data_IF_083718175756
#
_entry.id   IF_083718175756
#
_cell.length_a   1.000
_cell.length_b   1.000
_cell.length_c   1.000
_cell.angle_alpha   90.00
_cell.angle_beta   90.00
_cell.angle_gamma   90.00
#
_symmetry.space_group_name_H-M   'P 1'
#
loop_
_entity.id
_entity.type
_entity.pdbx_description
1 polymer ?
#
# COMPACT_ATOMS: atom_id res chain seq x y z
N UNK A 1 -114.07 48.24 -11.36
CA UNK A 1 -113.70 47.34 -10.59
C UNK A 1 -114.03 46.51 -9.53
N UNK A 2 -113.63 44.91 -9.47
CA UNK A 2 -114.39 44.06 -8.84
C UNK A 2 -114.04 44.34 -7.34
N UNK A 3 -115.27 44.65 -6.54
CA UNK A 3 -114.40 44.00 -5.04
C UNK A 3 -113.49 42.88 -4.42
N UNK A 4 -113.37 41.71 -5.22
CA UNK A 4 -112.48 40.80 -5.29
C UNK A 4 -111.33 41.17 -5.72
N UNK A 5 -110.79 41.84 -7.29
CA UNK A 5 -109.86 42.29 -7.60
C UNK A 5 -109.18 43.99 -6.55
N UNK A 6 -110.06 44.89 -5.83
CA UNK A 6 -109.18 45.10 -5.41
C UNK A 6 -108.62 44.40 -3.82
N UNK A 7 -109.14 43.64 -3.63
CA UNK A 7 -108.48 42.78 -2.66
C UNK A 7 -107.61 41.76 -3.01
N UNK A 8 -107.29 41.68 -4.40
CA UNK A 8 -106.12 40.64 -4.54
C UNK A 8 -104.68 42.18 -5.10
N UNK A 9 -105.58 42.92 -4.97
CA UNK A 9 -104.10 43.65 -5.81
C UNK A 9 -103.77 44.21 -4.05
N UNK A 10 -104.63 44.45 -3.01
CA UNK A 10 -104.04 44.87 -1.38
C UNK A 10 -103.06 43.69 -1.09
N UNK A 11 -103.41 42.21 -1.53
CA UNK A 11 -102.51 40.77 -0.94
C UNK A 11 -101.15 41.21 -2.15
N UNK A 12 -101.16 41.51 -3.37
CA UNK A 12 -100.21 41.04 -3.75
C UNK A 12 -98.85 42.86 -3.18
N UNK A 13 -99.14 43.67 -2.83
CA UNK A 13 -98.87 44.99 -2.27
C UNK A 13 -97.73 44.64 -1.08
N UNK A 14 -98.36 43.70 -0.20
CA UNK A 14 -98.27 43.27 1.29
C UNK A 14 -96.59 42.12 1.12
N UNK A 15 -97.31 40.94 -0.58
CA UNK A 15 -96.19 39.58 -0.39
C UNK A 15 -94.67 40.98 -1.17
N UNK A 16 -94.97 41.86 -1.68
CA UNK A 16 -93.85 42.87 -2.53
C UNK A 16 -92.55 43.40 -1.57
N UNK A 17 -93.54 43.71 -1.04
CA UNK A 17 -92.93 44.76 1.10
C UNK A 17 -92.04 43.28 1.40
N UNK A 18 -92.92 42.52 1.61
CA UNK A 18 -92.67 41.25 2.37
C UNK A 18 -90.95 40.73 1.94
N UNK A 19 -91.05 40.25 0.43
CA UNK A 19 -89.94 40.36 -0.17
C UNK A 19 -88.49 40.84 -0.31
N UNK A 20 -88.46 42.51 -0.03
CA UNK A 20 -87.98 43.27 -0.06
C UNK A 20 -87.41 43.07 1.41
N UNK A 21 -87.94 42.99 2.62
CA UNK A 21 -87.42 42.57 3.95
C UNK A 21 -86.52 41.88 3.54
N UNK A 22 -86.86 40.69 3.54
CA UNK A 22 -85.91 39.08 3.45
C UNK A 22 -85.04 39.64 2.25
N UNK A 23 -84.42 40.27 1.95
CA UNK A 23 -83.70 40.29 0.88
C UNK A 23 -82.85 40.95 2.02
N UNK A 24 -83.76 42.14 2.09
CA UNK A 24 -82.55 43.46 2.57
C UNK A 24 -81.98 42.44 4.28
N UNK A 25 -82.60 41.81 4.97
CA UNK A 25 -81.80 41.16 5.96
C UNK A 25 -81.08 40.47 5.45
N UNK A 26 -80.72 39.63 4.61
CA UNK A 26 -80.78 38.09 3.79
C UNK A 26 -79.02 38.86 3.61
N UNK A 27 -78.85 40.12 3.28
CA UNK A 27 -77.72 40.76 3.05
C UNK A 27 -76.65 41.79 4.45
N UNK A 28 -77.28 41.59 5.31
CA UNK A 28 -76.34 41.52 6.80
C UNK A 28 -75.56 40.46 7.48
N UNK A 29 -76.19 39.72 7.20
CA UNK A 29 -75.35 38.12 7.91
C UNK A 29 -74.16 38.15 6.64
N UNK A 30 -73.94 38.58 5.87
CA UNK A 30 -72.73 38.31 5.16
C UNK A 30 -71.24 39.18 5.67
N UNK A 31 -70.91 40.34 6.66
CA UNK A 31 -70.09 40.97 6.67
C UNK A 31 -69.35 40.59 8.41
N UNK A 32 -69.74 40.04 8.80
CA UNK A 32 -69.44 39.33 10.08
C UNK A 32 -68.57 37.63 10.21
N UNK A 33 -69.29 37.03 8.76
CA UNK A 33 -68.69 35.78 8.46
C UNK A 33 -66.90 36.04 8.02
N UNK A 34 -66.69 37.20 7.26
CA UNK A 34 -65.36 37.37 6.46
C UNK A 34 -64.28 38.39 7.65
N UNK A 35 -64.65 38.81 8.40
CA UNK A 35 -63.59 39.22 9.80
C UNK A 35 -62.52 37.76 10.42
N UNK A 36 -63.93 36.58 11.14
CA UNK A 36 -63.14 35.38 11.47
C UNK A 36 -62.35 34.77 10.39
N UNK A 37 -62.43 34.49 9.21
CA UNK A 37 -62.02 33.65 8.53
C UNK A 37 -60.58 34.42 7.99
N UNK A 38 -60.62 35.99 8.48
CA UNK A 38 -59.48 36.70 8.16
C UNK A 38 -58.27 36.70 9.35
N UNK A 39 -58.86 36.16 10.27
CA UNK A 39 -57.75 36.50 11.61
C UNK A 39 -57.14 35.22 11.92
N UNK A 40 -58.62 34.15 11.78
CA UNK A 40 -58.35 32.50 11.51
C UNK A 40 -57.48 32.35 10.40
N UNK A 41 -57.37 32.93 9.42
CA UNK A 41 -56.00 32.02 8.28
C UNK A 41 -54.76 32.65 8.93
N UNK A 42 -54.80 33.98 9.52
CA UNK A 42 -53.04 34.52 9.61
C UNK A 42 -52.23 33.38 10.54
N UNK A 43 -53.47 33.09 11.62
CA UNK A 43 -53.15 32.14 12.63
C UNK A 43 -52.47 30.49 12.04
N UNK A 44 -53.56 30.21 11.01
CA UNK A 44 -53.48 29.07 10.67
C UNK A 44 -51.81 28.90 9.98
N UNK A 45 -52.01 29.86 8.93
CA UNK A 45 -50.84 30.10 8.09
C UNK A 45 -49.31 30.03 9.10
N UNK A 46 -49.35 30.71 10.22
CA UNK A 46 -48.29 30.93 10.80
C UNK A 46 -48.12 29.39 11.69
N UNK A 47 -49.16 28.67 12.00
CA UNK A 47 -49.06 27.42 12.39
C UNK A 47 -48.55 26.47 11.26
N UNK A 48 -48.78 26.33 10.35
CA UNK A 48 -47.86 25.59 9.06
C UNK A 48 -46.95 26.24 8.77
N UNK A 49 -46.75 27.76 9.02
CA UNK A 49 -45.32 28.08 8.37
C UNK A 49 -44.38 27.51 9.42
N UNK A 50 -44.94 27.35 10.86
CA UNK A 50 -43.59 26.66 11.79
C UNK A 50 -43.64 24.97 12.25
N UNK A 51 -44.94 24.66 11.45
CA UNK A 51 -44.70 23.07 11.23
C UNK A 51 -44.09 22.47 10.20
N UNK A 52 -43.48 23.53 8.79
CA UNK A 52 -42.74 23.36 7.84
C UNK A 52 -41.39 23.24 8.76
N UNK A 53 -41.28 24.51 9.14
CA UNK A 53 -39.87 25.10 9.86
C UNK A 53 -39.62 23.26 10.57
N UNK A 54 -40.22 23.11 11.61
CA UNK A 54 -40.12 22.27 12.40
C UNK A 54 -39.44 21.08 11.59
N UNK A 55 -40.21 20.33 10.74
CA UNK A 55 -40.12 19.14 9.85
C UNK A 55 -39.14 19.38 8.56
N UNK A 56 -38.89 20.76 8.46
CA UNK A 56 -37.55 20.94 7.63
C UNK A 56 -36.21 20.65 8.96
N UNK A 57 -36.20 21.04 9.65
CA UNK A 57 -35.52 21.14 10.75
C UNK A 57 -34.95 19.45 11.52
N UNK A 58 -35.88 18.61 11.24
CA UNK A 58 -36.04 17.30 11.72
C UNK A 58 -35.69 16.65 10.61
N UNK A 59 -35.82 17.07 9.48
CA UNK A 59 -35.15 16.94 7.81
C UNK A 59 -33.37 17.02 7.90
N UNK A 60 -33.32 17.89 8.22
CA UNK A 60 -32.00 18.81 8.40
C UNK A 60 -31.29 17.74 9.38
N UNK A 61 -31.40 17.46 10.43
CA UNK A 61 -30.55 17.06 11.78
C UNK A 61 -30.44 15.07 10.69
N UNK A 62 -31.68 14.39 10.31
CA UNK A 62 -31.75 13.21 9.70
C UNK A 62 -30.75 13.31 8.72
N UNK A 63 -30.34 14.22 7.77
CA UNK A 63 -29.70 13.89 6.53
C UNK A 63 -28.17 14.45 7.12
N UNK A 64 -28.22 15.42 8.38
CA UNK A 64 -26.93 15.20 8.79
C UNK A 64 -26.26 14.03 9.58
N UNK A 65 -27.36 13.46 10.58
CA UNK A 65 -27.12 12.00 11.08
C UNK A 65 -26.44 10.78 9.83
N UNK A 66 -27.23 11.26 8.55
CA UNK A 66 -27.14 10.32 7.72
C UNK A 66 -25.76 10.40 6.79
N UNK A 67 -25.55 11.52 7.16
CA UNK A 67 -23.81 11.83 6.27
C UNK A 67 -22.97 11.09 7.21
N UNK A 68 -23.29 11.73 8.61
CA UNK A 68 -21.93 11.31 10.00
C UNK A 68 -21.88 9.78 9.87
N UNK A 69 -22.94 9.31 10.09
CA UNK A 69 -23.10 7.90 9.80
C UNK A 69 -22.48 6.96 8.52
N UNK A 70 -22.79 7.66 7.01
CA UNK A 70 -21.54 7.31 5.98
C UNK A 70 -20.90 7.80 5.85
N UNK A 71 -19.89 8.81 6.81
CA UNK A 71 -18.56 9.24 6.80
C UNK A 71 -18.08 8.52 7.72
N UNK A 72 -18.72 7.77 8.82
CA UNK A 72 -17.89 6.95 10.06
C UNK A 72 -18.09 5.32 9.02
N UNK A 73 -18.93 5.15 8.64
CA UNK A 73 -18.60 3.63 8.01
C UNK A 73 -17.85 3.64 6.67
N UNK A 74 -17.81 4.84 6.06
CA UNK A 74 -16.42 4.72 4.95
C UNK A 74 -15.05 4.74 5.60
N UNK A 75 -15.09 5.44 6.30
CA UNK A 75 -13.52 5.80 7.30
C UNK A 75 -13.03 4.53 7.68
N UNK A 76 -14.45 3.43 8.26
CA UNK A 76 -13.93 2.33 8.72
C UNK A 76 -14.16 1.42 7.99
N UNK A 77 -14.21 1.15 6.47
CA UNK A 77 -14.28 -0.02 5.54
C UNK A 77 -12.73 0.44 4.63
N UNK A 78 -12.61 2.08 4.27
CA UNK A 78 -11.29 2.51 4.55
C UNK A 78 -10.02 2.37 5.13
N UNK A 79 -9.96 2.22 6.16
CA UNK A 79 -9.22 2.06 7.39
C UNK A 79 -8.89 0.44 7.21
N UNK A 80 -10.22 -0.23 7.06
CA UNK A 80 -9.78 -1.81 7.29
C UNK A 80 -9.38 -2.55 5.97
N UNK A 81 -9.79 -1.97 4.81
CA UNK A 81 -9.27 -2.07 3.16
C UNK A 81 -8.27 -1.70 3.32
N UNK A 82 -7.05 -0.55 4.00
CA UNK A 82 -6.16 0.25 3.97
C UNK A 82 -5.76 -0.86 4.68
N UNK A 83 -5.53 -1.33 5.98
CA UNK A 83 -4.87 -2.35 6.78
C UNK A 83 -4.71 -3.24 5.85
N UNK A 84 -6.00 -4.28 5.54
CA UNK A 84 -5.57 -5.28 4.60
C UNK A 84 -4.71 -5.73 3.59
N UNK A 85 -4.54 -4.51 2.74
CA UNK A 85 -3.99 -3.76 1.50
C UNK A 85 -2.38 -3.96 2.13
N UNK A 86 -1.85 -3.26 3.26
CA UNK A 86 -0.79 -2.71 3.81
C UNK A 86 -0.22 -4.66 4.34
N UNK A 87 -0.35 -5.25 4.59
CA UNK A 87 -0.34 -6.20 5.26
C UNK A 87 0.21 -7.32 4.05
N UNK A 88 -0.86 -7.03 2.56
CA UNK A 88 -0.57 -7.95 1.55
C UNK A 88 0.97 -6.95 0.35
N UNK A 89 1.23 -5.82 0.56
CA UNK A 89 2.29 -5.18 0.33
C UNK A 89 3.60 -5.05 1.39
N UNK A 90 3.32 -5.37 2.71
CA UNK A 90 4.23 -5.57 3.49
C UNK A 90 5.20 -7.60 2.99
N UNK A 91 4.02 -8.28 2.86
CA UNK A 91 4.68 -9.32 2.84
C UNK A 91 5.27 -9.29 0.94
N UNK A 92 4.64 -8.98 0.12
CA UNK A 92 4.91 -8.97 -1.49
C UNK A 92 6.79 -7.99 -0.95
N UNK A 93 6.64 -6.92 -0.03
CA UNK A 93 7.86 -6.26 -0.19
C UNK A 93 8.94 -7.18 0.41
N UNK A 94 8.85 -8.03 1.32
CA UNK A 94 9.43 -8.94 2.40
C UNK A 94 10.23 -10.47 1.23
N UNK A 95 8.83 -10.81 0.22
CA UNK A 95 9.45 -11.38 -0.29
C UNK A 95 10.19 -10.82 -1.81
N UNK A 96 10.20 -9.40 -2.26
CA UNK A 96 11.34 -8.79 -3.21
C UNK A 96 12.48 -8.61 -2.31
N UNK A 97 12.41 -8.30 -0.76
CA UNK A 97 13.67 -8.16 -0.21
C UNK A 97 14.59 -9.58 0.06
N UNK A 98 13.91 -10.58 0.38
CA UNK A 98 14.67 -11.96 -0.20
C UNK A 98 14.95 -12.43 -1.37
N UNK A 99 14.59 -11.78 -2.68
CA UNK A 99 14.83 -12.17 -3.73
C UNK A 99 15.98 -11.10 -4.25
N UNK A 100 16.16 -9.46 -3.88
CA UNK A 100 17.45 -8.93 -3.73
C UNK A 100 18.40 -9.26 -2.88
N UNK A 101 18.23 -10.12 -1.60
CA UNK A 101 19.23 -10.66 -0.87
C UNK A 101 19.97 -12.04 -1.13
N UNK A 102 18.93 -12.85 -2.49
CA UNK A 102 19.85 -14.21 -2.80
C UNK A 102 20.42 -13.24 -4.13
N UNK A 103 19.94 -12.23 -4.66
CA UNK A 103 20.90 -11.90 -6.43
C UNK A 103 21.68 -11.28 -6.00
N UNK A 104 21.65 -10.22 -4.77
CA UNK A 104 23.07 -9.96 -4.02
C UNK A 104 24.45 -10.80 -3.64
N UNK A 105 23.39 -12.03 -3.30
CA UNK A 105 24.43 -13.29 -2.84
C UNK A 105 25.21 -13.71 -4.51
N UNK A 106 24.16 -13.96 -5.09
CA UNK A 106 24.70 -15.03 -6.34
C UNK A 106 25.88 -13.47 -7.06
N UNK A 107 25.57 -12.37 -7.03
CA UNK A 107 26.35 -11.03 -7.67
C UNK A 107 27.42 -11.33 -7.22
N UNK A 108 27.65 -11.38 -5.92
CA UNK A 108 28.73 -11.20 -4.87
C UNK A 108 29.73 -12.43 -4.90
N UNK A 109 29.08 -14.15 -5.28
CA UNK A 109 29.27 -15.11 -5.50
C UNK A 109 30.06 -14.88 -6.80
N UNK A 110 29.59 -14.42 -8.40
CA UNK A 110 30.15 -14.48 -9.25
C UNK A 110 31.50 -13.68 -9.30
N UNK A 111 30.90 -12.61 -8.67
CA UNK A 111 32.66 -11.92 -8.32
C UNK A 111 33.87 -11.98 -7.67
N UNK A 112 33.79 -12.99 -6.46
CA UNK A 112 34.90 -14.25 -5.60
C UNK A 112 35.03 -15.34 -6.67
N UNK A 113 34.32 -15.77 -7.84
CA UNK A 113 34.76 -16.80 -8.70
C UNK A 113 35.68 -16.30 -9.90
N UNK A 114 35.18 -15.15 -9.77
CA UNK A 114 35.88 -14.15 -11.14
C UNK A 114 37.56 -13.96 -10.52
N UNK A 115 37.72 -13.40 -9.14
CA UNK A 115 39.12 -13.36 -8.87
C UNK A 115 39.31 -14.05 -8.54
N UNK A 116 39.17 -15.25 -7.69
CA UNK A 116 39.61 -16.57 -7.43
C UNK A 116 40.14 -17.12 -8.82
N UNK A 117 39.91 -17.09 -9.89
CA UNK A 117 39.74 -17.38 -10.97
C UNK A 117 40.92 -16.47 -12.17
N UNK A 118 41.10 -15.67 -11.67
CA UNK A 118 42.01 -14.41 -12.22
C UNK A 118 43.57 -14.76 -11.15
N UNK A 119 43.02 -14.71 -9.96
CA UNK A 119 44.46 -15.43 -8.70
C UNK A 119 45.13 -16.88 -9.29
N UNK A 120 44.40 -17.67 -9.75
CA UNK A 120 44.97 -18.86 -9.79
C UNK A 120 45.52 -19.35 -11.11
N UNK A 121 44.80 -18.16 -12.16
CA UNK A 121 45.73 -17.97 -13.78
C UNK A 121 46.99 -17.13 -13.29
N UNK A 122 46.93 -15.77 -12.77
CA UNK A 122 48.15 -15.15 -11.94
C UNK A 122 49.23 -16.36 -11.51
N UNK A 123 48.95 -17.35 -10.51
CA UNK A 123 49.69 -18.16 -9.63
C UNK A 123 50.29 -19.37 -10.96
N UNK A 124 49.38 -19.59 -11.69
CA UNK A 124 49.63 -20.37 -12.54
C UNK A 124 50.81 -19.68 -13.53
N UNK A 125 50.43 -19.09 -14.01
CA UNK A 125 51.31 -18.05 -15.12
C UNK A 125 53.17 -18.20 -14.16
N UNK A 126 52.67 -17.70 -12.89
CA UNK A 126 53.72 -17.51 -11.73
C UNK A 126 54.56 -19.02 -11.84
N UNK A 127 53.53 -19.79 -11.72
CA UNK A 127 54.46 -21.58 -11.26
C UNK A 127 54.81 -21.59 -12.64
N UNK A 128 54.37 -21.74 -13.95
CA UNK A 128 55.09 -22.10 -15.18
C UNK A 128 56.54 -20.64 -15.54
N UNK A 129 56.16 -19.66 -14.95
CA UNK A 129 57.53 -18.92 -15.02
C UNK A 129 58.97 -19.59 -14.32
N UNK A 130 58.19 -19.81 -12.94
CA UNK A 130 59.27 -20.47 -12.45
C UNK A 130 59.83 -22.17 -12.76
N UNK A 131 59.27 -22.87 -13.15
CA UNK A 131 58.94 -24.34 -13.57
C UNK A 131 60.05 -23.84 -14.73
N UNK A 132 59.92 -23.24 -15.70
CA UNK A 132 60.88 -22.60 -16.81
C UNK A 132 62.76 -22.07 -16.00
N UNK A 133 61.79 -21.64 -14.77
CA UNK A 133 63.62 -20.86 -14.36
C UNK A 133 64.22 -22.13 -13.15
N UNK A 134 63.63 -23.17 -13.27
CA UNK A 134 64.26 -24.22 -12.76
C UNK A 134 64.62 -25.51 -13.85
N UNK A 135 63.88 -25.45 -14.68
CA UNK A 135 64.72 -26.65 -16.08
C UNK A 135 65.71 -25.82 -16.74
N UNK A 136 66.09 -24.34 -16.21
CA UNK A 136 67.31 -23.44 -16.82
C UNK A 136 68.19 -23.88 -16.19
N UNK A 137 68.92 -24.51 -15.06
CA UNK A 137 69.64 -24.55 -14.00
C UNK A 137 70.69 -25.90 -14.70
N UNK A 138 70.16 -26.36 -15.53
CA UNK A 138 71.29 -27.99 -16.17
C UNK A 138 71.98 -27.44 -17.60
N UNK A 139 71.26 -26.26 -18.18
CA UNK A 139 72.33 -25.74 -19.70
C UNK A 139 72.12 -24.45 -19.79
N UNK A 140 73.35 -23.79 -20.10
CA UNK A 140 73.60 -22.39 -19.97
C UNK A 140 72.96 -21.71 -21.26
N UNK A 141 72.97 -20.65 -21.12
CA UNK A 141 72.96 -19.24 -22.31
C UNK A 141 72.15 -19.19 -23.06
N UNK A 142 70.85 -18.26 -22.64
CA UNK A 142 70.36 -17.48 -23.49
C UNK A 142 69.68 -16.53 -22.92
N UNK A 143 69.92 -14.75 -23.71
CA UNK A 143 69.57 -13.69 -22.98
C UNK A 143 68.09 -12.99 -22.90
N UNK A 144 67.73 -11.91 -22.37
CA UNK A 144 66.33 -12.03 -21.65
C UNK A 144 65.20 -11.56 -23.41
N UNK A 145 63.97 -12.42 -23.50
CA UNK A 145 62.92 -11.36 -24.00
C UNK A 145 61.78 -10.96 -22.73
N UNK A 146 61.89 -9.46 -23.54
CA UNK A 146 61.13 -8.49 -23.45
C UNK A 146 59.47 -8.96 -22.16
N UNK A 147 59.81 -8.00 -21.00
CA UNK A 147 58.73 -7.27 -20.90
C UNK A 147 57.16 -6.93 -21.72
N UNK A 148 56.24 -7.82 -21.51
CA UNK A 148 55.22 -7.27 -22.10
C UNK A 148 54.16 -6.78 -20.92
N UNK A 149 54.19 -5.45 -20.22
CA UNK A 149 53.49 -4.53 -20.03
C UNK A 149 51.90 -5.47 -20.02
N UNK A 150 51.28 -5.88 -19.26
CA UNK A 150 49.40 -5.71 -19.02
C UNK A 150 49.47 -4.94 -17.48
N UNK A 151 49.49 -3.86 -17.71
CA UNK A 151 49.41 -2.63 -16.67
C UNK A 151 47.58 -2.44 -17.31
N UNK A 152 46.96 -2.30 -16.24
CA UNK A 152 46.00 -1.81 -16.08
C UNK A 152 44.50 -2.98 -15.96
N UNK A 153 44.21 -3.38 -14.97
CA UNK A 153 42.86 -3.69 -13.97
C UNK A 153 42.78 -4.01 -12.90
N UNK A 154 43.49 -3.00 -12.50
CA UNK A 154 43.61 -2.95 -10.72
C UNK A 154 43.58 -1.46 -10.97
N UNK A 155 42.37 -1.07 -10.46
CA UNK A 155 42.15 0.21 -9.34
C UNK A 155 41.14 1.61 -10.53
N UNK A 156 39.79 0.51 -10.45
CA UNK A 156 38.58 1.26 -10.55
C UNK A 156 37.46 0.71 -10.71
N UNK A 157 37.08 -0.28 -9.62
CA UNK A 157 35.94 -0.90 -9.09
C UNK A 157 36.03 -0.94 -7.48
N UNK A 158 36.73 0.14 -6.87
CA UNK A 158 37.05 -0.24 -5.41
C UNK A 158 35.98 0.85 -4.74
N UNK A 159 35.84 1.92 -5.78
CA UNK A 159 35.18 3.06 -5.10
C UNK A 159 33.67 3.48 -5.71
N UNK A 160 33.55 2.89 -6.52
CA UNK A 160 31.19 2.85 -7.67
C UNK A 160 30.90 2.54 -6.78
N UNK A 161 30.47 1.38 -5.70
CA UNK A 161 29.87 0.53 -5.63
C UNK A 161 29.16 0.93 -4.21
N UNK A 162 29.61 2.09 -3.53
CA UNK A 162 29.42 2.64 -1.84
C UNK A 162 28.40 3.84 -2.59
N UNK A 163 27.92 4.07 -3.67
CA UNK A 163 27.10 5.09 -4.28
C UNK A 163 26.14 5.42 -4.94
N UNK A 164 25.48 4.14 -5.04
CA UNK A 164 23.98 4.05 -5.33
C UNK A 164 23.22 2.61 -4.63
N UNK A 165 22.69 2.86 -3.27
CA UNK A 165 22.01 1.92 -2.64
C UNK A 165 22.10 2.74 -1.49
N UNK A 166 21.52 4.15 -1.53
CA UNK A 166 20.95 4.96 -0.88
C UNK A 166 19.13 4.95 -0.62
N UNK A 167 18.65 3.97 0.18
CA UNK A 167 17.29 3.78 0.10
C UNK A 167 16.78 2.47 0.90
N UNK A 168 17.28 2.54 2.43
CA UNK A 168 16.36 2.41 3.41
C UNK A 168 17.35 2.29 4.75
N UNK A 169 17.25 2.84 5.42
CA UNK A 169 17.98 2.85 6.34
C UNK A 169 17.84 1.70 7.67
N UNK A 170 18.86 1.19 8.78
CA UNK A 170 18.05 0.30 9.07
C UNK A 170 18.87 -1.28 8.88
N UNK A 171 20.08 -1.20 8.79
CA UNK A 171 20.65 -2.35 9.48
C UNK A 171 22.39 -2.11 9.51
N UNK A 172 22.89 -1.90 10.67
CA UNK A 172 24.45 -1.86 10.44
C UNK A 172 24.72 -3.37 10.83
N UNK A 173 24.74 -3.85 9.11
CA UNK A 173 26.01 -4.89 9.33
C UNK A 173 27.17 -4.44 8.98
N UNK A 174 27.88 -4.49 9.76
CA UNK A 174 29.48 -3.68 10.05
C UNK A 174 30.05 -4.82 8.50
N UNK A 175 31.22 -3.85 8.02
CA UNK A 175 32.16 -4.69 7.16
C UNK A 175 33.25 -5.81 8.18
N UNK A 176 32.97 -6.25 8.66
CA UNK A 176 33.54 -7.46 9.54
C UNK A 176 32.62 -8.65 9.92
N UNK A 177 31.46 -8.70 9.27
CA UNK A 177 30.70 -9.84 9.18
C UNK A 177 31.01 -10.43 8.14
N UNK A 178 31.18 -9.98 6.73
CA UNK A 178 31.66 -10.67 5.77
C UNK A 178 32.93 -11.77 5.95
N UNK A 179 33.94 -11.36 6.47
CA UNK A 179 35.23 -12.00 6.47
C UNK A 179 35.13 -13.76 7.41
N UNK A 180 34.13 -13.35 8.79
CA UNK A 180 33.90 -14.36 9.32
C UNK A 180 33.02 -15.53 8.43
N UNK A 181 31.88 -15.05 7.90
CA UNK A 181 31.19 -16.13 7.01
C UNK A 181 31.89 -16.60 5.76
N UNK A 182 32.79 -16.32 5.40
CA UNK A 182 33.81 -17.04 4.47
C UNK A 182 34.47 -18.09 5.06
N UNK A 183 34.94 -17.43 6.30
CA UNK A 183 36.54 -18.92 6.81
C UNK A 183 34.88 -20.06 7.18
N UNK A 184 33.84 -19.48 7.88
CA UNK A 184 33.17 -20.71 7.99
C UNK A 184 32.15 -21.46 7.12
N UNK A 185 32.19 -21.03 5.42
CA UNK A 185 32.66 -21.87 4.77
C UNK A 185 32.96 -22.93 3.85
N UNK A 186 34.33 -22.00 3.79
CA UNK A 186 35.58 -23.14 3.64
C UNK A 186 35.46 -24.42 4.99
N UNK A 187 35.63 -23.89 6.08
CA UNK A 187 35.60 -24.97 7.33
C UNK A 187 34.60 -26.23 6.81
N UNK A 188 33.36 -25.74 6.37
CA UNK A 188 32.19 -26.80 6.53
C UNK A 188 32.62 -27.79 5.41
N UNK A 189 32.59 -26.66 3.92
CA UNK A 189 32.99 -27.90 2.91
C UNK A 189 34.43 -28.63 3.06
N UNK A 190 35.51 -28.00 3.83
CA UNK A 190 36.06 -29.20 4.03
C UNK A 190 36.03 -30.45 5.05
N UNK A 191 35.11 -30.11 5.96
CA UNK A 191 34.65 -31.02 6.90
C UNK A 191 33.66 -32.58 5.98
N UNK A 192 33.10 -31.94 5.13
CA UNK A 192 32.14 -32.50 4.59
C UNK A 192 33.26 -33.15 3.24
N UNK A 193 34.07 -32.84 2.52
CA UNK A 193 34.97 -33.45 1.78
C UNK A 193 35.54 -34.88 2.39
N UNK A 194 35.98 -34.63 4.09
CA UNK A 194 36.44 -35.65 4.46
C UNK A 194 35.59 -36.74 4.99
N UNK A 195 33.93 -36.47 4.44
CA UNK A 195 33.37 -37.34 4.67
C UNK A 195 32.17 -37.49 6.08
N UNK A 196 32.50 -36.16 6.80
CA UNK A 196 31.81 -35.64 8.11
C UNK A 196 30.14 -35.55 7.79
N UNK A 197 29.60 -36.29 8.53
CA UNK A 197 28.22 -36.30 8.79
C UNK A 197 27.30 -34.65 9.07
N UNK A 198 26.02 -34.23 8.48
CA UNK A 198 26.10 -33.31 8.63
C UNK A 198 25.65 -32.89 10.20
N UNK A 199 25.27 -33.47 10.78
CA UNK A 199 25.06 -33.71 12.42
C UNK A 199 26.79 -33.51 13.18
N UNK A 200 27.47 -34.43 12.31
CA UNK A 200 28.99 -34.05 13.21
C UNK A 200 29.38 -32.68 12.56
N UNK A 201 29.54 -31.91 11.82
CA UNK A 201 29.69 -30.57 11.00
C UNK A 201 29.13 -29.57 12.64
N UNK A 202 27.47 -30.30 12.42
CA UNK A 202 26.83 -29.05 13.35
C UNK A 202 27.29 -29.00 14.75
N UNK A 203 27.76 -30.12 14.99
CA UNK A 203 28.60 -30.28 16.73
C UNK A 203 29.51 -29.49 16.19
N UNK A 204 30.57 -30.36 15.68
CA UNK A 204 32.11 -29.69 15.38
C UNK A 204 32.12 -28.05 15.34
N UNK A 205 30.86 -27.83 14.65
CA UNK A 205 31.34 -25.98 14.09
C UNK A 205 30.17 -25.24 15.41
N UNK A 206 29.22 -25.95 16.30
CA UNK A 206 28.05 -25.13 16.62
C UNK A 206 27.45 -24.50 15.76
N UNK A 207 26.99 -24.75 14.72
CA UNK A 207 26.33 -24.53 13.65
C UNK A 207 25.11 -25.35 13.47
N UNK A 208 23.69 -24.62 12.90
CA UNK A 208 22.56 -25.13 13.07
C UNK A 208 22.66 -26.21 11.86
N UNK A 209 21.74 -27.32 11.99
CA UNK A 209 21.74 -28.55 11.26
C UNK A 209 21.19 -27.97 9.51
N UNK A 210 21.04 -26.98 10.03
CA UNK A 210 19.78 -26.46 8.17
C UNK A 210 21.26 -25.43 7.55
N UNK A 211 21.89 -24.78 8.58
CA UNK A 211 23.16 -24.02 7.55
C UNK A 211 24.16 -24.82 7.03
N UNK A 212 24.20 -25.95 7.76
CA UNK A 212 25.48 -27.00 7.53
C UNK A 212 24.35 -27.60 6.24
N UNK A 213 23.24 -27.89 5.83
CA UNK A 213 22.80 -28.44 4.53
C UNK A 213 22.49 -26.95 3.92
N UNK A 214 22.58 -26.48 3.95
CA UNK A 214 22.29 -24.56 3.02
C UNK A 214 23.65 -25.39 2.34
N UNK A 215 24.75 -24.90 3.16
CA UNK A 215 26.03 -24.65 2.43
C UNK A 215 26.45 -25.93 1.34
N UNK A 216 26.15 -27.34 1.79
CA UNK A 216 26.22 -28.90 0.98
C UNK A 216 25.71 -28.51 0.00
N UNK A 217 24.15 -28.71 0.19
CA UNK A 217 23.49 -28.24 -1.02
C UNK A 217 23.53 -27.38 -2.38
N UNK A 218 24.40 -26.37 -1.92
CA UNK A 218 24.92 -25.70 -2.65
C UNK A 218 26.21 -25.79 -3.53
N UNK A 219 26.55 -26.79 -2.14
CA UNK A 219 27.82 -27.13 -3.04
C UNK A 219 27.62 -28.49 -4.34
N UNK A 220 26.92 -28.87 -3.76
CA UNK A 220 26.30 -30.58 -4.50
C UNK A 220 25.68 -29.76 -5.95
N UNK A 221 25.09 -28.49 -6.25
CA UNK A 221 24.58 -28.08 -7.29
C UNK A 221 25.66 -27.30 -7.64
N UNK A 222 27.14 -26.90 -7.49
CA UNK A 222 27.69 -26.53 -8.03
C UNK A 222 28.74 -27.84 -9.15
N UNK A 223 28.91 -28.73 -8.30
CA UNK A 223 29.81 -30.14 -8.78
C UNK A 223 28.71 -30.59 -9.64
N UNK A 224 27.40 -30.64 -9.87
CA UNK A 224 27.29 -31.23 -10.66
C UNK A 224 26.87 -30.66 -12.25
N UNK A 225 26.98 -29.61 -12.09
CA UNK A 225 26.73 -28.26 -13.20
C UNK A 225 28.52 -28.60 -14.29
N UNK A 226 29.35 -29.27 -13.52
CA UNK A 226 30.31 -29.88 -15.07
C UNK A 226 30.10 -31.18 -15.24
#
# INVERSE_FOLDING_TARGET
MNTLEILLLLIGIIVTVVSFLLVAKSNQDTKDKNFNNMIVSDSNDKIIAKSIIEKKNEFEESIKDINDQYIEDTKKELNQTTNEKMIVIQEFADQLIDDIKNNKEEVFFLYQILNEKENTLRQSDISISTNVREQKTEYGQAEPLNAAKSNNIKASVKDDLKQEISYTEDSNESEFDIEDKKEKYKKIIGLYNQGNSITEISKTLSLGQGEVKLYIDINKKLVRRE
#
